data_IF_735175481334
#
_entry.id   IF_735175481334
#
_cell.length_a   1.000
_cell.length_b   1.000
_cell.length_c   1.000
_cell.angle_alpha   90.00
_cell.angle_beta   90.00
_cell.angle_gamma   90.00
#
_symmetry.space_group_name_H-M   'P 1'
#
loop_
_entity.id
_entity.type
_entity.pdbx_description
1 polymer ?
#
# COMPACT_ATOMS: atom_id res chain seq x y z
N UNK A 1 19.28 -12.37 8.80
CA UNK A 1 19.51 -11.33 7.67
C UNK A 1 18.07 -11.29 7.15
N UNK A 2 16.93 -10.90 7.77
CA UNK A 2 15.60 -10.71 7.56
C UNK A 2 15.53 -10.30 6.02
N UNK A 3 16.18 -11.33 5.16
CA UNK A 3 15.18 -11.35 3.45
C UNK A 3 14.28 -11.89 3.75
N UNK A 4 13.35 -11.44 3.79
CA UNK A 4 11.78 -11.89 3.60
C UNK A 4 11.54 -12.35 1.87
N UNK A 5 11.44 -13.67 1.92
CA UNK A 5 11.52 -14.35 0.54
C UNK A 5 10.97 -12.90 -0.02
N UNK A 6 11.70 -12.43 -1.45
CA UNK A 6 10.86 -11.70 -1.72
C UNK A 6 9.97 -11.87 -3.11
N UNK A 7 8.86 -11.92 -3.05
CA UNK A 7 7.94 -11.87 -3.72
C UNK A 7 7.76 -11.25 -4.89
N UNK A 8 8.50 -10.81 -5.88
CA UNK A 8 8.11 -9.42 -6.33
C UNK A 8 6.82 -8.96 -6.67
N UNK A 9 5.56 -9.92 -6.69
CA UNK A 9 4.18 -9.01 -7.15
C UNK A 9 4.29 -8.38 -5.74
N UNK A 10 4.73 -8.78 -4.20
CA UNK A 10 4.41 -7.76 -3.40
C UNK A 10 5.24 -6.10 -3.73
N UNK A 11 6.35 -6.28 -3.89
CA UNK A 11 7.32 -4.82 -4.58
C UNK A 11 5.88 -4.03 -5.86
N UNK A 12 5.42 -5.07 -6.78
CA UNK A 12 4.32 -4.21 -7.73
C UNK A 12 3.36 -3.98 -6.70
N UNK A 13 3.09 -4.72 -5.72
CA UNK A 13 1.67 -4.50 -5.04
C UNK A 13 2.39 -2.62 -4.23
N UNK A 14 3.16 -3.30 -3.42
CA UNK A 14 3.54 -1.53 -2.97
C UNK A 14 3.85 -0.44 -3.68
N UNK A 15 4.06 -0.42 -4.90
CA UNK A 15 4.86 0.43 -5.42
C UNK A 15 3.22 1.12 -6.44
N UNK A 16 2.37 -0.04 -6.61
CA UNK A 16 1.39 0.42 -7.32
C UNK A 16 -0.13 1.30 -6.24
N UNK A 17 0.29 0.78 -4.96
CA UNK A 17 -0.21 1.22 -3.70
C UNK A 17 0.12 2.38 -3.62
N UNK A 18 1.35 2.92 -3.47
CA UNK A 18 1.83 4.38 -3.61
C UNK A 18 1.39 5.06 -4.48
N UNK A 19 1.70 5.04 -6.15
CA UNK A 19 2.06 5.35 -7.18
C UNK A 19 0.91 6.05 -7.86
N UNK A 20 0.09 4.91 -8.04
CA UNK A 20 -1.65 4.97 -8.60
C UNK A 20 -2.88 5.44 -7.29
N UNK A 21 -2.11 5.47 -6.46
CA UNK A 21 -2.87 6.13 -5.07
C UNK A 21 -2.63 7.82 -5.09
N UNK A 22 -3.91 8.64 -5.14
CA UNK A 22 -3.88 10.00 -4.74
C UNK A 22 -4.42 10.17 -3.43
N UNK A 23 -3.33 10.75 -2.76
CA UNK A 23 -3.80 10.96 -0.97
C UNK A 23 -4.07 12.24 -0.75
N UNK A 24 -5.14 12.05 -0.51
CA UNK A 24 -5.94 14.05 0.17
C UNK A 24 -5.24 14.39 1.66
N UNK A 25 -4.82 15.49 1.12
CA UNK A 25 -3.84 16.47 2.27
C UNK A 25 -4.64 17.01 3.47
N UNK A 26 -4.05 17.56 4.01
CA UNK A 26 -4.69 18.19 5.75
C UNK A 26 -5.67 19.49 5.12
N UNK A 27 -5.30 20.24 4.51
CA UNK A 27 -5.86 21.19 3.66
C UNK A 27 -7.96 20.87 3.22
N UNK A 28 -7.31 19.56 2.40
CA UNK A 28 -8.43 19.46 1.32
C UNK A 28 -9.48 18.47 1.55
N UNK A 29 -8.76 17.96 3.06
CA UNK A 29 -9.53 16.83 3.11
C UNK A 29 -8.91 15.60 3.09
N UNK A 30 -8.54 14.50 3.70
CA UNK A 30 -8.44 13.23 3.65
C UNK A 30 -8.95 12.28 3.17
N UNK A 31 -8.81 11.77 2.03
CA UNK A 31 -9.64 10.92 0.58
C UNK A 31 -8.46 10.10 0.34
N UNK A 32 -8.76 9.17 -0.31
CA UNK A 32 -7.96 8.15 -0.88
C UNK A 32 -8.74 7.64 -2.35
N UNK A 33 -7.99 7.65 -3.34
CA UNK A 33 -8.50 8.09 -4.92
C UNK A 33 -7.61 7.31 -5.66
N UNK A 34 -7.84 5.63 -5.86
CA UNK A 34 -7.36 4.75 -6.54
C UNK A 34 -7.37 5.16 -7.75
N UNK A 35 -6.33 4.97 -8.92
CA UNK A 35 -6.58 5.20 -10.18
C UNK A 35 -6.14 4.07 -10.99
N UNK A 36 -7.36 2.98 -11.17
CA UNK A 36 -6.77 1.98 -12.20
C UNK A 36 -6.27 2.12 -13.46
N UNK A 37 -6.34 2.98 -14.47
CA UNK A 37 -5.52 3.22 -15.65
C UNK A 37 -4.34 3.63 -15.11
N UNK A 38 -3.84 4.38 -14.26
CA UNK A 38 -2.47 4.34 -13.66
C UNK A 38 -1.55 2.80 -13.18
N UNK A 39 -2.44 2.10 -12.50
CA UNK A 39 -2.23 0.48 -12.31
C UNK A 39 -2.23 -0.10 -13.59
N UNK A 40 -3.18 -0.05 -14.34
CA UNK A 40 -2.86 -0.61 -16.25
C UNK A 40 -1.57 -0.22 -16.78
N UNK A 41 -1.18 0.96 -16.98
CA UNK A 41 0.10 1.69 -17.43
C UNK A 41 1.10 1.35 -16.61
N UNK A 42 0.71 1.56 -15.31
CA UNK A 42 2.31 0.65 -15.04
C UNK A 42 2.49 -0.67 -15.05
N UNK A 43 1.68 -1.38 -14.44
CA UNK A 43 1.16 -2.97 -15.40
C UNK A 43 1.91 -3.04 -16.73
N UNK A 44 1.82 -2.76 -17.41
CA UNK A 44 1.97 -2.46 -19.29
C UNK A 44 3.62 -2.50 -19.37
N UNK A 45 3.94 -1.11 -18.17
CA UNK A 45 5.37 -0.95 -18.49
C UNK A 45 6.39 -2.02 -17.88
N UNK A 46 5.81 -2.50 -16.56
CA UNK A 46 6.50 -3.48 -15.96
C UNK A 46 6.88 -4.85 -16.96
N UNK A 47 5.78 -5.17 -17.14
CA UNK A 47 5.29 -6.38 -18.32
C UNK A 47 5.99 -6.41 -19.20
N UNK A 48 6.61 -5.29 -20.28
CA UNK A 48 7.41 -5.07 -20.96
C UNK A 48 8.80 -5.16 -20.83
N UNK A 49 9.53 -5.22 -19.95
CA UNK A 49 10.65 -5.92 -19.11
C UNK A 49 10.21 -7.19 -18.98
N UNK A 50 9.05 -7.85 -17.92
CA UNK A 50 9.07 -8.94 -16.42
C UNK A 50 7.71 -9.24 -17.14
N UNK A 51 7.26 -10.36 -17.97
CA UNK A 51 5.79 -10.98 -17.94
C UNK A 51 5.95 -11.21 -16.43
N UNK A 52 4.36 -11.21 -15.89
CA UNK A 52 3.68 -11.47 -14.88
C UNK A 52 3.74 -13.14 -15.31
N UNK A 53 3.62 -13.94 -14.18
CA UNK A 53 3.40 -15.56 -14.19
C UNK A 53 1.58 -15.09 -14.13
N UNK A 54 1.27 -16.57 -14.46
CA UNK A 54 -0.53 -16.39 -14.32
C UNK A 54 -0.63 -16.14 -12.87
N UNK A 55 0.40 -17.58 -11.35
CA UNK A 55 0.42 -17.06 -10.47
C UNK A 55 0.17 -16.18 -9.77
N UNK A 56 1.51 -14.96 -10.47
CA UNK A 56 1.69 -13.55 -9.94
C UNK A 56 0.11 -12.90 -9.96
N UNK A 57 -0.17 -12.97 -11.40
CA UNK A 57 -1.69 -12.54 -12.03
C UNK A 57 -2.78 -12.72 -10.92
N UNK A 58 -2.76 -13.76 -10.56
CA UNK A 58 -3.89 -14.25 -9.56
C UNK A 58 -3.74 -14.06 -8.34
N UNK A 59 -2.37 -13.93 -7.87
CA UNK A 59 -1.92 -13.10 -6.92
C UNK A 59 -2.41 -11.76 -6.30
N UNK A 60 -1.77 -10.93 -7.24
CA UNK A 60 -1.84 -9.26 -7.37
C UNK A 60 -3.07 -8.71 -6.59
N UNK A 61 -4.44 -9.11 -7.13
CA UNK A 61 -5.50 -8.53 -6.11
C UNK A 61 -5.32 -8.89 -4.61
N UNK A 62 -5.12 -9.94 -4.36
CA UNK A 62 -5.02 -10.27 -2.51
C UNK A 62 -3.48 -9.66 -2.03
N UNK A 63 -2.23 -9.20 -3.08
CA UNK A 63 -1.18 -8.85 -2.53
C UNK A 63 -1.40 -7.24 -2.49
N UNK A 64 -1.81 -6.41 -3.40
CA UNK A 64 -2.45 -4.98 -3.30
C UNK A 64 -3.33 -5.15 -1.71
N UNK A 65 -4.13 -5.59 -1.52
CA UNK A 65 -4.49 -5.53 -0.02
C UNK A 65 -4.02 -5.83 1.28
N UNK A 66 -2.95 -6.94 0.85
CA UNK A 66 -1.86 -7.10 1.80
C UNK A 66 -0.89 -6.33 1.93
N UNK A 67 -0.53 -5.60 1.12
CA UNK A 67 0.25 -4.81 1.13
C UNK A 67 -0.42 -3.18 1.85
N UNK A 68 -1.43 -2.83 1.69
CA UNK A 68 -2.10 -1.70 2.29
C UNK A 68 -2.41 -2.28 4.01
N UNK A 69 -2.73 -3.65 4.02
CA UNK A 69 -3.10 -3.73 5.53
C UNK A 69 -1.28 -3.57 6.77
N UNK A 70 -0.61 -4.36 5.95
CA UNK A 70 0.78 -4.41 5.70
C UNK A 70 1.36 -2.55 6.83
N UNK A 71 0.95 -1.39 5.42
CA UNK A 71 1.89 -0.31 5.81
C UNK A 71 0.79 0.39 6.86
N UNK A 72 -0.40 -0.32 6.99
CA UNK A 72 -1.44 0.45 7.84
C UNK A 72 -1.08 0.05 9.54
N UNK A 73 -0.46 -1.41 9.55
CA UNK A 73 -0.07 -2.18 10.65
C UNK A 73 1.26 -1.48 11.35
N UNK A 74 1.85 -1.26 10.22
CA UNK A 74 2.86 -0.45 10.86
C UNK A 74 2.97 1.17 10.93
N UNK A 75 1.98 1.84 10.68
CA UNK A 75 1.71 3.20 11.03
C UNK A 75 0.81 2.76 12.48
N UNK A 76 0.27 1.92 12.51
CA UNK A 76 -0.12 2.11 13.99
C UNK A 76 1.19 1.12 14.94
N UNK A 77 1.69 0.98 14.75
CA UNK A 77 2.89 0.31 15.14
C UNK A 77 3.67 1.96 16.08
N UNK A 78 3.99 2.59 14.86
CA UNK A 78 5.02 3.73 14.92
C UNK A 78 3.84 4.97 15.79
N UNK A 79 2.80 4.40 15.84
CA UNK A 79 1.76 5.44 16.87
C UNK A 79 1.94 4.78 18.62
N UNK A 80 1.99 3.60 18.59
CA UNK A 80 2.25 2.68 20.04
C UNK A 80 3.69 3.04 20.31
N UNK A 81 4.53 2.76 19.36
CA UNK A 81 5.78 3.05 20.14
C UNK A 81 6.21 4.53 20.46
N UNK A 82 5.89 5.76 19.44
CA UNK A 82 5.82 6.89 20.04
C UNK A 82 5.35 7.34 21.17
N UNK A 83 3.65 6.64 21.33
CA UNK A 83 3.19 7.18 23.03
C UNK A 83 4.31 6.30 23.85
N UNK A 84 4.66 5.25 23.56
CA UNK A 84 5.30 4.52 24.57
C UNK A 84 6.66 4.77 25.47
N UNK A 85 7.87 5.38 24.35
CA UNK A 85 8.92 6.19 23.95
C UNK A 85 8.75 7.52 24.49
N UNK A 86 7.68 8.04 24.92
CA UNK A 86 7.49 9.35 25.22
C UNK A 86 7.67 10.39 23.85
N UNK A 87 7.56 10.12 22.83
CA UNK A 87 8.55 10.43 21.91
C UNK A 87 7.42 11.68 21.37
N UNK A 88 7.46 13.23 21.88
CA UNK A 88 6.53 13.81 21.31
C UNK A 88 7.31 15.12 20.17
N UNK A 89 6.54 16.09 19.42
CA UNK A 89 6.70 17.42 18.81
C UNK A 89 6.63 17.32 17.85
N UNK A 90 7.11 18.55 17.05
CA UNK A 90 6.71 18.79 15.48
C UNK A 90 7.54 18.06 14.45
N UNK A 91 9.35 17.10 15.54
CA UNK A 91 9.85 16.69 14.65
C UNK A 91 9.51 15.14 14.11
N UNK A 92 8.31 14.73 14.48
CA UNK A 92 7.79 13.32 14.40
C UNK A 92 6.70 13.28 13.67
N UNK A 93 7.00 12.97 11.95
CA UNK A 93 6.19 12.57 11.04
C UNK A 93 5.10 11.35 11.66
N UNK A 94 4.08 11.90 11.70
CA UNK A 94 2.68 10.39 12.05
C UNK A 94 1.89 10.47 10.70
N UNK A 95 1.95 9.78 9.83
CA UNK A 95 0.86 9.43 8.85
C UNK A 95 0.45 9.06 9.75
N UNK A 96 -1.34 9.61 8.70
CA UNK A 96 -2.68 8.65 9.44
C UNK A 96 -2.53 7.47 9.04
N UNK A 97 -2.63 6.65 9.80
CA UNK A 97 -3.35 5.14 9.47
C UNK A 97 -4.07 4.77 8.63
N UNK A 98 -5.42 5.60 8.53
CA UNK A 98 -6.74 5.18 8.18
C UNK A 98 -6.67 5.57 6.52
N UNK A 99 -6.10 6.18 5.96
CA UNK A 99 -5.42 5.82 4.75
C UNK A 99 -4.99 5.31 4.32
N UNK A 100 -4.56 4.26 4.90
CA UNK A 100 -3.59 2.65 4.60
C UNK A 100 -5.15 1.86 4.71
N UNK A 101 -5.87 1.84 5.72
CA UNK A 101 -7.17 0.98 6.14
C UNK A 101 -7.72 1.36 4.87
N UNK A 102 -8.57 2.01 4.74
CA UNK A 102 -9.56 3.17 3.40
C UNK A 102 -9.21 2.08 2.09
N UNK A 103 -7.61 2.01 1.72
CA UNK A 103 -7.21 1.63 0.69
C UNK A 103 -7.16 -0.15 0.86
N UNK A 104 -6.61 -0.54 1.79
CA UNK A 104 -7.12 -1.90 2.17
C UNK A 104 -8.45 -2.58 2.18
N UNK A 105 -9.54 -1.44 2.40
CA UNK A 105 -10.75 -1.98 2.45
C UNK A 105 -11.08 -1.81 0.91
N UNK A 106 -10.73 -0.81 0.13
CA UNK A 106 -11.15 -0.77 -1.11
C UNK A 106 -10.67 -2.12 -2.42
N UNK A 107 -9.24 -2.44 -1.52
CA UNK A 107 -8.70 -3.75 -2.27
C UNK A 107 -9.55 -5.18 -2.06
N UNK A 108 -9.71 -5.22 -0.88
CA UNK A 108 -10.50 -6.19 -0.22
C UNK A 108 -12.22 -6.55 -1.10
N UNK A 109 -12.58 -5.30 -1.56
CA UNK A 109 -14.01 -5.41 -1.91
C UNK A 109 -13.70 -5.97 -3.34
N UNK A 110 -12.27 -6.02 -3.96
CA UNK A 110 -12.09 -6.38 -5.54
C UNK A 110 -11.75 -8.16 -5.43
N UNK A 111 -11.20 -8.44 -3.98
CA UNK A 111 -11.45 -9.65 -4.79
C UNK A 111 -11.91 -10.55 -4.73
N UNK A 112 -11.74 -11.23 -5.79
CA UNK A 112 -13.32 -12.22 -6.38
C UNK A 112 -12.44 -13.63 -5.53
N UNK A 113 -13.49 -14.55 -4.75
CA UNK A 113 -13.36 -15.86 -4.32
C UNK A 113 -13.91 -16.93 -5.32
#
# INVERSE_FOLDING_TARGET
TEVSVEHYVMDIAITINDFCTTWGNANDGESVNFDTEKMQAFLAGYQSQRSLTEAEQQALPIMLAMAAVTFWLLRLNVIYYNREQGRTGDSIMVKNPDLMKRLAAYHWSQVSI
#
